data_IF_490280850275
#
_entry.id   IF_490280850275
#
_cell.length_a   1.000
_cell.length_b   1.000
_cell.length_c   1.000
_cell.angle_alpha   90.00
_cell.angle_beta   90.00
_cell.angle_gamma   90.00
#
_symmetry.space_group_name_H-M   'P 1'
#
loop_
_entity.id
_entity.type
_entity.pdbx_description
1 polymer ?
#
# COMPACT_ATOMS: atom_id res chain seq x y z
N UNK A 1 -34.90 8.53 24.05
CA UNK A 1 -34.00 7.39 23.90
C UNK A 1 -33.19 6.56 22.79
N UNK A 2 -34.48 5.91 21.95
CA UNK A 2 -33.46 5.46 20.99
C UNK A 2 -32.72 5.79 20.28
N UNK A 3 -32.65 7.43 19.58
CA UNK A 3 -32.02 8.02 18.93
C UNK A 3 -30.53 8.25 20.18
N UNK A 4 -30.64 8.23 21.08
CA UNK A 4 -29.30 8.61 21.96
C UNK A 4 -28.72 7.40 21.68
N UNK A 5 -29.05 5.93 21.86
CA UNK A 5 -27.87 5.15 21.96
C UNK A 5 -27.80 4.70 20.79
N UNK A 6 -28.54 5.26 19.60
CA UNK A 6 -27.56 5.01 18.17
C UNK A 6 -26.62 5.34 17.90
N UNK A 7 -26.54 6.84 18.26
CA UNK A 7 -25.54 8.00 18.24
C UNK A 7 -24.48 7.28 19.10
N UNK A 8 -24.66 6.78 20.78
CA UNK A 8 -23.67 6.31 21.03
C UNK A 8 -22.36 5.23 20.30
N UNK A 9 -23.35 4.21 19.96
CA UNK A 9 -22.76 3.08 19.18
C UNK A 9 -22.53 3.31 18.12
N UNK A 10 -22.62 4.05 17.09
CA UNK A 10 -21.86 5.07 16.21
C UNK A 10 -20.52 5.37 16.46
N UNK A 11 -20.86 6.67 17.35
CA UNK A 11 -19.61 6.74 17.64
C UNK A 11 -18.38 5.75 18.27
N UNK A 12 -18.74 5.12 19.09
CA UNK A 12 -17.94 3.48 19.42
C UNK A 12 -17.54 2.85 18.57
N UNK A 13 -18.29 2.91 17.48
CA UNK A 13 -17.78 2.13 16.16
C UNK A 13 -16.81 2.45 15.07
N UNK A 14 -17.02 3.96 15.31
CA UNK A 14 -15.44 4.57 14.25
C UNK A 14 -14.91 4.88 15.38
N UNK A 15 -14.12 5.33 16.56
CA UNK A 15 -13.66 4.95 17.31
C UNK A 15 -12.91 3.61 17.10
N UNK A 16 -13.30 2.73 17.16
CA UNK A 16 -12.74 1.52 17.04
C UNK A 16 -12.33 1.02 15.36
N UNK A 17 -12.72 1.53 15.09
CA UNK A 17 -12.25 1.41 13.08
C UNK A 17 -10.80 2.55 13.03
N UNK A 18 -11.06 3.43 13.34
CA UNK A 18 -9.87 4.59 13.72
C UNK A 18 -8.63 3.76 14.21
N UNK A 19 -8.85 3.32 15.89
CA UNK A 19 -7.50 2.60 16.59
C UNK A 19 -7.42 1.42 15.74
N UNK A 20 -8.00 0.39 15.38
CA UNK A 20 -7.80 -0.78 14.49
C UNK A 20 -6.63 -0.42 13.52
N UNK A 21 -7.12 0.90 12.47
CA UNK A 21 -5.74 1.19 11.43
C UNK A 21 -4.59 1.84 12.10
N UNK A 22 -4.85 2.47 13.00
CA UNK A 22 -3.56 3.34 13.77
C UNK A 22 -2.26 1.85 13.34
N UNK A 23 -2.16 1.03 14.13
CA UNK A 23 -1.20 -0.10 14.05
C UNK A 23 -0.81 -0.11 12.64
N UNK A 24 -1.43 -0.61 11.84
CA UNK A 24 -1.24 -0.77 10.47
C UNK A 24 -1.01 0.28 9.21
N UNK A 25 -0.69 1.31 10.12
CA UNK A 25 0.23 2.48 9.56
C UNK A 25 1.78 2.97 10.29
N UNK A 26 1.77 2.48 11.33
CA UNK A 26 3.05 2.79 11.73
C UNK A 26 3.79 1.63 11.70
N UNK A 27 3.29 0.73 11.34
CA UNK A 27 4.24 -0.73 11.58
C UNK A 27 5.36 -0.46 10.19
N UNK A 28 6.67 -1.29 10.30
CA UNK A 28 7.60 -1.48 10.00
C UNK A 28 7.22 -1.93 8.50
N UNK A 29 7.57 -1.28 7.39
CA UNK A 29 7.94 -2.30 5.74
C UNK A 29 8.37 -3.40 6.66
N UNK A 30 7.67 -4.55 5.21
CA UNK A 30 8.59 -5.65 5.07
C UNK A 30 10.13 -5.66 4.46
N UNK A 31 10.51 -6.55 4.67
CA UNK A 31 12.19 -6.36 3.78
C UNK A 31 11.84 -6.61 2.36
N UNK A 32 10.63 -7.49 2.04
CA UNK A 32 10.41 -7.56 0.97
C UNK A 32 9.67 -6.21 0.19
N UNK A 33 8.91 -5.55 0.47
CA UNK A 33 8.22 -3.96 0.16
C UNK A 33 9.86 -2.80 0.05
N UNK A 34 10.11 -3.13 1.17
CA UNK A 34 11.89 -2.22 1.18
C UNK A 34 12.57 -2.64 0.25
N UNK A 35 12.34 -3.91 -0.76
CA UNK A 35 13.05 -4.40 -1.70
C UNK A 35 12.49 -3.51 -3.41
N UNK A 36 11.17 -4.05 -3.17
CA UNK A 36 10.69 -3.12 -4.12
C UNK A 36 10.63 -1.76 -4.37
N UNK A 37 10.41 -0.90 -2.96
CA UNK A 37 10.88 0.39 -2.70
C UNK A 37 11.93 0.70 -3.86
N UNK A 38 12.92 0.23 -3.02
CA UNK A 38 14.39 0.63 -3.46
C UNK A 38 14.41 0.46 -5.47
N UNK A 39 14.14 -0.50 -5.49
CA UNK A 39 14.03 -1.03 -7.06
C UNK A 39 12.64 0.06 -8.28
N UNK A 40 11.84 0.82 -7.51
CA UNK A 40 10.81 1.78 -7.75
C UNK A 40 11.77 2.88 -8.37
N UNK A 41 12.35 3.38 -7.37
CA UNK A 41 12.48 4.40 -7.49
C UNK A 41 13.69 4.84 -8.48
N UNK A 42 14.22 3.98 -8.89
CA UNK A 42 15.26 3.91 -10.33
C UNK A 42 14.39 3.20 -11.84
N UNK A 43 13.28 3.27 -11.89
CA UNK A 43 12.39 2.27 -12.57
C UNK A 43 12.73 3.29 -14.19
N UNK A 44 12.51 4.69 -14.14
CA UNK A 44 13.05 5.55 -14.86
C UNK A 44 14.59 5.21 -15.79
N UNK A 45 15.41 4.84 -15.21
CA UNK A 45 16.47 4.88 -15.73
C UNK A 45 16.87 3.04 -16.56
N UNK A 46 16.08 2.26 -15.66
CA UNK A 46 16.02 0.89 -16.37
C UNK A 46 16.11 1.12 -17.83
N UNK A 47 16.25 -0.38 -18.11
CA UNK A 47 15.73 -0.69 -19.75
C UNK A 47 14.64 -1.63 -19.20
N UNK A 48 13.53 -0.78 -20.42
CA UNK A 48 12.21 -1.01 -20.65
C UNK A 48 11.41 -2.69 -20.12
N UNK A 49 12.62 -3.61 -20.90
CA UNK A 49 12.48 -4.77 -20.73
C UNK A 49 12.78 -5.48 -19.21
N UNK A 50 13.38 -4.75 -18.18
CA UNK A 50 13.41 -4.70 -16.95
C UNK A 50 12.74 -4.45 -15.94
N UNK A 51 12.22 -3.10 -16.31
CA UNK A 51 10.92 -2.48 -15.79
C UNK A 51 9.79 -2.75 -15.41
N UNK A 52 9.40 -3.24 -17.03
CA UNK A 52 8.28 -4.45 -17.41
C UNK A 52 8.55 -5.53 -16.72
N UNK A 53 9.47 -6.38 -16.41
CA UNK A 53 9.52 -7.77 -15.37
C UNK A 53 9.13 -6.82 -13.93
N UNK A 54 9.65 -6.17 -13.48
CA UNK A 54 9.51 -5.56 -12.46
C UNK A 54 7.98 -5.14 -11.69
N UNK A 55 7.39 -4.63 -12.49
CA UNK A 55 6.14 -4.31 -12.30
C UNK A 55 5.03 -5.34 -12.26
N UNK A 56 5.52 -6.52 -13.30
CA UNK A 56 4.81 -8.05 -13.34
C UNK A 56 4.82 -8.44 -12.08
N UNK A 57 6.46 -8.51 -11.84
CA UNK A 57 6.36 -9.27 -10.51
C UNK A 57 6.06 -8.35 -9.25
N UNK A 58 6.01 -7.56 -8.99
CA UNK A 58 5.40 -6.40 -7.79
C UNK A 58 3.79 -6.73 -7.86
N UNK A 59 3.15 -6.66 -9.13
CA UNK A 59 1.88 -7.06 -9.14
C UNK A 59 1.53 -8.25 -8.93
N UNK A 60 2.36 -9.56 -9.58
CA UNK A 60 2.16 -10.82 -8.91
C UNK A 60 2.61 -11.32 -7.37
N UNK A 61 3.23 -10.43 -6.73
CA UNK A 61 3.57 -10.38 -5.11
C UNK A 61 2.75 -9.63 -4.79
N UNK A 62 1.82 -8.81 -4.82
CA UNK A 62 0.69 -8.79 -4.17
C UNK A 62 -0.42 -8.81 -4.55
N UNK A 63 -0.92 -9.82 -5.32
CA UNK A 63 -1.54 -10.59 -6.03
C UNK A 63 -1.57 -11.73 -4.80
N UNK A 64 -0.85 -12.33 -4.61
CA UNK A 64 -0.27 -13.90 -3.69
C UNK A 64 -0.31 -13.35 -2.49
N UNK A 65 -0.20 -11.96 -2.08
CA UNK A 65 0.29 -11.62 -0.78
C UNK A 65 -0.60 -10.55 -0.42
N UNK A 66 -2.24 -10.15 -0.59
CA UNK A 66 -2.95 -9.00 0.17
C UNK A 66 -2.92 -7.96 0.97
N UNK A 67 -2.04 -8.99 2.02
CA UNK A 67 -1.95 -8.15 3.04
C UNK A 67 -0.12 -6.83 3.05
N UNK A 68 0.03 -7.54 1.54
CA UNK A 68 1.39 -6.44 1.36
C UNK A 68 0.62 -5.07 0.66
N UNK A 69 -0.45 -4.86 0.15
CA UNK A 69 -1.16 -3.73 0.07
C UNK A 69 -1.40 -2.95 1.06
N UNK A 70 -1.65 -3.11 2.55
CA UNK A 70 -1.52 -2.64 3.70
C UNK A 70 0.01 -2.06 4.04
N UNK A 71 0.96 -2.53 3.42
CA UNK A 71 2.42 -2.22 3.93
C UNK A 71 2.42 -0.44 3.34
N UNK A 72 3.27 0.04 4.55
CA UNK A 72 3.33 1.54 4.49
C UNK A 72 3.98 1.96 3.23
N UNK A 73 5.22 1.45 2.75
CA UNK A 73 5.56 1.66 0.98
C UNK A 73 4.72 1.07 -0.16
N UNK A 74 4.04 0.35 0.10
CA UNK A 74 2.78 0.31 -1.20
C UNK A 74 2.57 1.39 -1.83
N UNK A 75 2.42 2.69 -1.68
CA UNK A 75 1.22 3.52 -1.91
C UNK A 75 2.41 4.08 -3.03
N UNK A 76 3.78 4.50 -2.27
CA UNK A 76 4.94 5.46 -3.04
C UNK A 76 5.25 4.17 -4.18
N UNK A 77 5.26 3.12 -4.08
CA UNK A 77 5.85 2.17 -5.21
C UNK A 77 4.68 1.62 -6.32
N UNK A 78 3.73 2.25 -6.10
CA UNK A 78 2.64 2.22 -6.89
C UNK A 78 2.35 3.26 -7.81
N UNK A 79 2.75 4.67 -6.98
CA UNK A 79 2.70 6.08 -7.52
C UNK A 79 4.24 5.91 -8.67
N UNK A 80 4.99 5.30 -8.50
CA UNK A 80 6.48 5.17 -9.22
C UNK A 80 6.15 4.68 -10.01
N UNK A 81 4.89 3.33 -10.06
CA UNK A 81 5.09 2.44 -11.48
C UNK A 81 3.98 3.66 -12.40
N UNK A 82 2.73 4.42 -11.76
CA UNK A 82 2.03 5.01 -12.87
C UNK A 82 3.05 6.13 -13.23
N UNK A 83 4.19 6.66 -12.30
CA UNK A 83 4.52 7.99 -13.28
C UNK A 83 5.61 7.41 -14.40
N UNK A 84 5.86 5.99 -13.66
CA UNK A 84 6.64 5.20 -15.26
C UNK A 84 6.10 5.22 -16.49
N UNK A 85 4.93 4.31 -16.36
CA UNK A 85 3.70 3.90 -17.08
C UNK A 85 3.27 5.34 -18.15
N UNK A 86 3.49 6.30 -17.29
CA UNK A 86 2.64 7.62 -18.14
C UNK A 86 3.71 8.16 -19.04
N UNK A 87 4.98 8.05 -18.69
CA UNK A 87 6.16 8.48 -19.33
C UNK A 87 6.98 8.16 -20.31
N UNK A 88 6.46 6.66 -20.80
CA UNK A 88 7.06 5.65 -21.63
C UNK A 88 5.86 4.97 -22.13
#
# INVERSE_FOLDING_TARGET
MKKTILTISALMLACLAFYGWKPLLEQPSSPQMQSYFQESEVLGTMPADSASRFIVDFMGYTMLNPRAKLDPLYPEIESNIYNYSVSH
#
